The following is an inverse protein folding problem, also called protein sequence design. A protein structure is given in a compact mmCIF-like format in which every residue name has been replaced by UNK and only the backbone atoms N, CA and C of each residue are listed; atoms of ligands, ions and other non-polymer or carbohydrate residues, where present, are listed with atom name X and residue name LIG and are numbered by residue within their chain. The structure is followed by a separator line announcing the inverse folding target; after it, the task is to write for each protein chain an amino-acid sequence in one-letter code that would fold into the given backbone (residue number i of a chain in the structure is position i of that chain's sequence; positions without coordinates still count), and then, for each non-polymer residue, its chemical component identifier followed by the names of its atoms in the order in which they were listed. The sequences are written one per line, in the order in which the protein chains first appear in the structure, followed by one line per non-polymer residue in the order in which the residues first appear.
data_IF_159897536437
#
_entry.id   IF_159897536437
#
_cell.length_a   1.000
_cell.length_b   1.000
_cell.length_c   1.000
_cell.angle_alpha   90.00
_cell.angle_beta   90.00
_cell.angle_gamma   90.00
#
_symmetry.space_group_name_H-M   'P 1'
#
loop_
_entity.id
_entity.type
_entity.pdbx_description
1 polymer ?
#
# COMPACT_ATOMS: atom_id res chain seq x y z
N UNK A 1 47.78 39.26 14.61
CA UNK A 1 48.44 38.85 13.08
C UNK A 1 48.39 37.95 12.32
N UNK A 2 48.65 38.26 11.03
CA UNK A 2 48.49 37.32 10.16
C UNK A 2 49.15 36.33 10.12
N UNK A 3 48.18 35.08 8.77
CA UNK A 3 48.62 34.71 8.07
C UNK A 3 47.77 34.06 7.27
N UNK A 4 47.90 34.48 5.91
CA UNK A 4 46.90 33.64 4.79
C UNK A 4 47.61 33.00 3.99
N UNK A 5 47.14 31.65 3.27
CA UNK A 5 47.50 30.68 2.63
C UNK A 5 46.81 30.72 1.26
N UNK A 6 47.40 30.98 0.04
CA UNK A 6 46.46 31.34 -0.76
C UNK A 6 46.85 30.00 -2.19
N UNK A 7 45.70 29.53 -2.98
CA UNK A 7 46.21 28.77 -4.07
C UNK A 7 47.38 28.48 -5.26
N UNK A 8 47.45 27.41 -5.51
CA UNK A 8 47.16 27.48 -7.50
C UNK A 8 47.10 26.40 -7.69
N UNK A 9 46.66 26.58 -9.38
CA UNK A 9 45.07 25.32 -9.84
C UNK A 9 46.52 25.24 -11.24
N UNK A 10 45.91 24.23 -12.41
CA UNK A 10 46.25 23.61 -13.55
C UNK A 10 45.85 22.29 -13.54
N UNK A 11 45.04 21.93 -14.76
CA UNK A 11 44.62 22.61 -15.93
C UNK A 11 43.74 21.11 -16.43
N UNK A 12 42.67 20.91 -17.21
CA UNK A 12 42.00 21.74 -17.97
C UNK A 12 43.00 20.34 -19.67
N UNK A 13 41.92 19.96 -20.75
CA UNK A 13 41.32 19.64 -21.74
C UNK A 13 40.32 18.56 -21.85
N UNK A 14 38.94 19.21 -22.55
CA UNK A 14 38.91 19.12 -23.82
C UNK A 14 38.77 17.89 -24.79
N UNK A 15 38.01 16.87 -25.70
CA UNK A 15 36.89 18.13 -26.60
C UNK A 15 36.18 16.83 -26.89
N UNK A 16 34.80 17.60 -27.57
CA UNK A 16 34.11 17.34 -28.51
C UNK A 16 33.19 15.77 -29.22
N UNK A 17 32.98 15.26 -29.40
CA UNK A 17 31.29 15.44 -30.05
C UNK A 17 30.09 14.25 -30.01
N UNK A 18 29.34 14.46 -30.73
CA UNK A 18 28.64 15.31 -32.17
C UNK A 18 27.12 14.91 -32.39
N UNK A 19 26.72 14.94 -33.29
CA UNK A 19 25.65 14.26 -34.04
C UNK A 19 25.45 13.52 -35.11
N UNK A 20 23.66 13.04 -35.38
CA UNK A 20 22.97 12.35 -36.66
C UNK A 20 23.52 11.32 -37.09
N UNK A 21 22.89 9.90 -37.91
CA UNK A 21 21.44 10.51 -38.59
C UNK A 21 20.76 9.16 -38.81
N UNK A 22 19.19 8.87 -38.77
CA UNK A 22 18.23 8.32 -39.51
C UNK A 22 19.22 7.42 -40.72
N UNK A 23 18.07 6.32 -40.70
CA UNK A 23 17.62 6.05 -41.95
C UNK A 23 17.55 4.31 -42.02
N UNK A 24 16.79 3.53 -42.43
CA UNK A 24 15.33 3.28 -42.46
C UNK A 24 14.99 2.19 -43.74
N UNK A 25 14.06 1.24 -43.09
CA UNK A 25 13.36 0.62 -44.09
C UNK A 25 13.65 -0.31 -44.99
N UNK A 26 13.67 -1.66 -44.90
CA UNK A 26 13.31 -2.79 -45.83
C UNK A 26 12.09 -4.00 -45.83
N UNK A 27 10.76 -3.90 -46.17
CA UNK A 27 9.90 -5.39 -45.76
C UNK A 27 10.18 -6.10 -46.79
N UNK A 28 9.51 -7.33 -46.71
CA UNK A 28 9.53 -8.27 -47.52
C UNK A 28 9.08 -9.47 -46.77
N UNK A 29 7.84 -10.04 -47.37
CA UNK A 29 6.82 -11.15 -46.81
C UNK A 29 7.15 -11.81 -48.61
N UNK A 30 7.14 -12.76 -48.95
CA UNK A 30 6.43 -13.92 -48.12
C UNK A 30 7.20 -15.70 -49.35
N UNK A 31 6.47 -16.59 -48.72
CA UNK A 31 6.57 -17.59 -49.55
C UNK A 31 6.96 -19.01 -49.08
N UNK A 32 5.88 -19.68 -48.60
CA UNK A 32 5.70 -20.86 -47.71
C UNK A 32 6.02 -22.12 -48.58
N UNK A 33 7.12 -23.50 -48.50
CA UNK A 33 6.80 -24.43 -48.80
C UNK A 33 6.58 -25.42 -47.53
N UNK A 34 5.98 -26.98 -47.48
CA UNK A 34 5.51 -27.66 -46.63
C UNK A 34 6.78 -28.64 -46.21
N UNK A 35 6.29 -28.79 -44.95
CA UNK A 35 6.95 -30.42 -43.80
C UNK A 35 5.85 -30.69 -42.82
N UNK A 36 5.95 -32.14 -43.12
CA UNK A 36 4.85 -32.81 -42.01
C UNK A 36 4.90 -33.12 -40.77
N UNK A 37 3.82 -32.94 -40.47
CA UNK A 37 2.77 -33.25 -38.91
C UNK A 37 3.25 -34.15 -38.37
N UNK A 38 3.35 -33.60 -37.04
CA UNK A 38 3.16 -34.19 -35.89
C UNK A 38 1.50 -33.47 -34.76
N UNK A 39 0.70 -34.07 -34.24
CA UNK A 39 -0.27 -33.59 -33.92
C UNK A 39 -0.30 -33.31 -32.62
N UNK A 40 0.61 -32.22 -32.23
CA UNK A 40 0.38 -31.49 -30.31
C UNK A 40 -0.83 -30.41 -30.32
N UNK A 41 -2.08 -31.31 -29.49
CA UNK A 41 -3.01 -30.83 -29.02
C UNK A 41 -2.55 -29.71 -28.35
N UNK A 42 -2.93 -28.31 -28.87
CA UNK A 42 -2.65 -26.88 -28.47
C UNK A 42 -3.84 -27.25 -26.84
N UNK A 43 -3.12 -27.04 -25.66
CA UNK A 43 -3.52 -26.83 -24.60
C UNK A 43 -4.38 -25.33 -24.90
N UNK A 44 -5.66 -25.35 -24.99
CA UNK A 44 -6.81 -24.36 -24.77
C UNK A 44 -5.95 -22.76 -23.70
N UNK A 45 -5.83 -22.24 -24.69
CA UNK A 45 -4.71 -20.94 -23.86
C UNK A 45 -5.87 -20.56 -22.89
N UNK A 46 -6.17 -20.37 -21.91
CA UNK A 46 -7.14 -19.98 -20.70
C UNK A 46 -7.52 -18.22 -20.72
N UNK A 47 -8.18 -18.06 -21.22
CA UNK A 47 -8.76 -17.02 -21.72
C UNK A 47 -7.71 -16.15 -20.39
N UNK A 48 -7.27 -14.99 -20.41
CA UNK A 48 -7.25 -14.03 -19.75
C UNK A 48 -8.14 -13.78 -19.13
N UNK A 49 -8.38 -14.22 -18.02
CA UNK A 49 -9.86 -13.86 -16.91
C UNK A 49 -10.14 -12.55 -17.07
N UNK A 50 -11.42 -12.20 -17.57
CA UNK A 50 -11.44 -10.54 -18.10
C UNK A 50 -12.08 -10.28 -16.27
N UNK A 51 -10.72 -9.07 -16.13
CA UNK A 51 -11.27 -8.83 -14.84
C UNK A 51 -12.74 -7.95 -14.34
N UNK A 52 -13.61 -8.26 -13.74
CA UNK A 52 -14.81 -7.93 -13.34
C UNK A 52 -14.84 -6.20 -12.93
N UNK A 53 -14.97 -5.18 -13.80
CA UNK A 53 -14.43 -3.83 -13.32
C UNK A 53 -15.15 -3.49 -12.17
N UNK A 54 -16.40 -3.91 -11.81
CA UNK A 54 -17.38 -3.46 -10.75
C UNK A 54 -16.53 -4.32 -9.26
N UNK A 55 -15.73 -4.60 -9.45
CA UNK A 55 -15.03 -5.18 -8.04
C UNK A 55 -13.82 -5.10 -7.98
N UNK A 56 -12.84 -5.43 -6.68
CA UNK A 56 -11.90 -5.10 -6.02
C UNK A 56 -11.18 -6.18 -6.69
N UNK A 57 -9.97 -6.42 -7.62
CA UNK A 57 -9.70 -7.38 -7.95
C UNK A 57 -8.41 -8.45 -7.03
N UNK A 58 -8.59 -9.30 -7.20
CA UNK A 58 -7.82 -10.55 -6.41
C UNK A 58 -8.15 -10.72 -5.28
N UNK A 59 -9.82 -10.00 -4.71
CA UNK A 59 -10.22 -9.51 -3.57
C UNK A 59 -11.74 -10.78 -3.79
N UNK A 60 -11.99 -11.98 -3.06
CA UNK A 60 -12.95 -12.84 -3.19
C UNK A 60 -13.98 -12.47 -2.52
N UNK A 61 -14.93 -13.68 -3.30
CA UNK A 61 -16.67 -13.32 -2.84
C UNK A 61 -16.90 -12.78 -1.38
N UNK A 62 -16.12 -13.60 -0.25
CA UNK A 62 -16.09 -13.51 1.00
C UNK A 62 -15.94 -11.81 1.83
N UNK A 63 -15.01 -11.26 1.18
CA UNK A 63 -14.83 -9.96 1.45
C UNK A 63 -15.03 -8.82 0.35
N UNK A 64 -15.19 -9.44 -0.55
CA UNK A 64 -16.40 -8.17 -2.02
C UNK A 64 -17.69 -7.66 -1.23
N UNK A 65 -18.31 -9.02 -0.40
CA UNK A 65 -19.70 -8.76 0.15
C UNK A 65 -19.76 -8.12 1.75
N UNK A 66 -18.92 -7.75 2.14
CA UNK A 66 -18.27 -6.49 3.14
C UNK A 66 -17.76 -5.62 2.97
N UNK A 67 -17.34 -5.18 1.80
CA UNK A 67 -17.12 -3.75 1.44
C UNK A 67 -18.37 -2.88 1.02
N UNK A 68 -18.79 -2.05 2.10
CA UNK A 68 -20.27 -1.53 2.00
C UNK A 68 -20.21 -0.95 0.25
N UNK A 69 -21.57 -0.94 -0.09
CA UNK A 69 -22.31 -0.86 -1.28
C UNK A 69 -22.15 0.55 -1.53
N UNK A 70 -22.46 1.52 -0.51
CA UNK A 70 -22.09 3.33 -0.62
C UNK A 70 -20.94 3.63 -0.49
N UNK A 71 -19.23 3.02 -0.54
CA UNK A 71 -18.11 3.04 -0.50
C UNK A 71 -17.59 3.54 -1.70
N UNK A 72 -16.75 4.39 -2.16
CA UNK A 72 -16.08 4.76 -3.00
C UNK A 72 -14.89 5.04 -3.49
N UNK A 73 -13.99 4.92 -2.03
CA UNK A 73 -12.59 4.26 -1.92
C UNK A 73 -12.49 3.05 -1.11
N UNK A 74 -11.69 2.31 -2.20
CA UNK A 74 -11.01 1.19 -0.83
C UNK A 74 -9.68 0.92 -1.35
N UNK A 75 -9.05 1.25 -0.29
CA UNK A 75 -7.49 0.41 0.24
C UNK A 75 -7.27 -0.67 0.40
N UNK A 76 -6.89 -1.18 -0.60
CA UNK A 76 -6.48 -2.76 -0.83
C UNK A 76 -5.03 -3.15 -0.54
N UNK A 77 -4.47 -4.02 0.80
CA UNK A 77 -3.39 -4.52 1.01
C UNK A 77 -3.36 -5.96 0.55
N UNK A 78 -2.52 -6.16 -0.25
CA UNK A 78 -2.47 -7.66 -0.59
C UNK A 78 -1.09 -7.86 0.16
N UNK A 79 -1.36 -8.50 0.86
CA UNK A 79 0.07 -9.40 1.30
C UNK A 79 0.96 -10.40 1.02
N UNK A 80 1.91 -10.58 0.49
CA UNK A 80 2.31 -11.63 -0.47
C UNK A 80 2.16 -13.13 -0.01
N UNK A 81 2.53 -13.58 1.40
CA UNK A 81 2.14 -14.97 1.64
C UNK A 81 1.48 -14.54 2.84
N UNK A 82 0.82 -15.50 4.02
CA UNK A 82 0.29 -15.93 5.42
C UNK A 82 1.40 -15.25 6.59
N UNK A 83 2.62 -15.72 5.90
CA UNK A 83 4.07 -15.76 7.15
C UNK A 83 4.82 -14.52 6.62
N UNK A 84 4.72 -14.09 5.38
CA UNK A 84 4.98 -12.73 4.66
C UNK A 84 5.07 -11.85 5.72
N UNK A 85 6.14 -10.55 5.49
CA UNK A 85 6.26 -9.07 6.09
C UNK A 85 5.40 -8.32 5.09
N UNK A 86 6.00 -9.00 3.45
CA UNK A 86 6.05 -7.93 2.66
C UNK A 86 4.45 -7.78 2.05
N UNK A 87 3.74 -6.60 1.25
CA UNK A 87 3.34 -6.27 0.73
C UNK A 87 3.00 -5.16 -0.24
N UNK A 88 1.84 -5.06 -0.73
CA UNK A 88 1.45 -3.87 -1.89
C UNK A 88 0.05 -3.14 -1.60
N UNK A 89 -0.04 -2.16 -1.28
CA UNK A 89 -1.62 -1.63 -1.24
C UNK A 89 -1.86 -0.39 -2.43
N UNK A 90 -3.17 -0.74 -2.54
CA UNK A 90 -3.24 -0.51 -4.21
C UNK A 90 -4.25 0.49 -3.66
N UNK A 91 -4.83 1.58 -4.28
CA UNK A 91 -5.80 2.52 -4.02
C UNK A 91 -6.84 2.87 -5.06
N UNK A 92 -7.83 2.48 -5.17
CA UNK A 92 -9.18 2.04 -5.57
C UNK A 92 -9.80 3.43 -5.51
N UNK A 93 -10.46 3.36 -6.90
CA UNK A 93 -11.68 4.90 -7.04
C UNK A 93 -12.80 4.50 -7.33
N UNK A 94 -14.11 4.83 -6.98
CA UNK A 94 -15.34 3.80 -7.74
C UNK A 94 -15.60 5.28 -8.72
N UNK A 95 -15.75 5.08 -10.07
CA UNK A 95 -16.40 5.44 -11.05
C UNK A 95 -17.56 5.21 -11.83
N UNK A 96 -19.04 5.68 -11.54
CA UNK A 96 -20.03 4.97 -11.74
C UNK A 96 -20.43 3.55 -11.06
N UNK A 97 -20.29 2.76 -11.58
CA UNK A 97 -20.28 1.33 -11.16
C UNK A 97 -18.81 0.51 -11.19
N UNK A 98 -17.55 1.36 -11.67
CA UNK A 98 -16.47 0.50 -11.70
C UNK A 98 -15.52 1.04 -10.61
N UNK A 99 -14.22 -0.06 -10.72
CA UNK A 99 -13.15 0.49 -9.78
C UNK A 99 -12.03 0.55 -10.41
N UNK A 100 -11.23 1.81 -10.29
CA UNK A 100 -9.91 2.36 -11.16
C UNK A 100 -8.60 2.24 -9.99
N UNK A 101 -7.58 1.33 -10.18
CA UNK A 101 -6.79 1.74 -9.21
C UNK A 101 -5.98 3.28 -9.67
N UNK A 102 -5.64 4.14 -8.81
CA UNK A 102 -5.20 5.33 -9.06
C UNK A 102 -3.88 5.28 -8.75
N UNK A 103 -3.65 4.46 -7.80
CA UNK A 103 -2.01 4.41 -7.13
C UNK A 103 -1.43 3.04 -6.35
N UNK A 104 -0.53 2.53 -6.66
CA UNK A 104 -0.29 1.65 -5.97
C UNK A 104 1.34 1.58 -5.03
N UNK A 105 1.74 1.22 -3.95
CA UNK A 105 2.94 1.18 -3.65
C UNK A 105 3.36 -0.27 -2.35
N UNK A 106 4.86 -0.52 -2.60
CA UNK A 106 5.00 -1.43 -1.76
C UNK A 106 5.09 -0.78 0.23
N UNK A 107 4.82 -2.04 1.07
CA UNK A 107 4.42 -2.07 2.20
C UNK A 107 4.59 -2.84 2.84
N UNK A 108 4.86 -2.80 4.13
CA UNK A 108 4.91 -3.93 4.73
C UNK A 108 3.86 -3.95 5.96
N UNK A 109 3.78 -5.37 6.03
CA UNK A 109 2.35 -5.96 7.44
C UNK A 109 3.09 -6.59 8.90
N UNK A 110 2.30 -6.97 9.12
CA UNK A 110 2.87 -7.48 10.60
C UNK A 110 3.62 -8.58 10.39
N UNK A 111 4.59 -8.20 11.01
CA UNK A 111 6.04 -9.34 11.24
C UNK A 111 6.21 -10.95 11.10
N UNK A 112 5.03 -11.32 11.27
CA UNK A 112 4.39 -12.65 10.99
C UNK A 112 3.57 -13.13 10.10
N UNK A 113 3.07 -11.93 9.54
CA UNK A 113 2.18 -11.96 8.15
C UNK A 113 0.49 -12.15 8.72
N UNK A 114 -0.12 -12.92 8.11
CA UNK A 114 -1.58 -12.40 8.23
C UNK A 114 -2.31 -13.42 9.44
N UNK A 115 -3.61 -12.72 9.58
CA UNK A 115 -4.29 -13.92 10.81
C UNK A 115 -6.06 -13.52 10.62
N UNK A 116 -6.77 -14.67 10.34
CA UNK A 116 -8.22 -14.46 10.44
C UNK A 116 -8.83 -14.03 11.88
N UNK A 117 -7.90 -14.71 12.77
CA UNK A 117 -7.99 -14.07 14.29
C UNK A 117 -7.29 -14.06 15.11
N UNK A 118 -6.96 -12.17 15.09
CA UNK A 118 -6.05 -11.80 15.59
C UNK A 118 -6.26 -11.50 16.89
N UNK A 119 -5.29 -11.34 17.49
CA UNK A 119 -4.76 -11.33 18.93
C UNK A 119 -3.67 -10.31 19.39
N UNK A 120 -3.99 -9.88 20.80
CA UNK A 120 -2.39 -9.16 21.34
C UNK A 120 -1.78 -9.29 21.34
N UNK A 121 -0.33 -8.69 20.46
CA UNK A 121 1.07 -9.50 20.41
C UNK A 121 1.39 -10.38 19.87
N UNK A 122 0.31 -11.09 18.76
CA UNK A 122 1.09 -11.96 17.67
C UNK A 122 1.65 -11.78 16.96
N UNK A 123 1.96 -10.86 16.73
CA UNK A 123 2.46 -9.92 15.72
C UNK A 123 2.39 -10.33 13.99
N UNK A 124 0.95 -10.31 13.80
CA UNK A 124 0.37 -10.58 12.75
C UNK A 124 -0.69 -9.37 12.10
N UNK A 125 -0.89 -9.28 11.21
CA UNK A 125 -2.00 -8.64 10.73
C UNK A 125 -3.52 -8.72 10.45
N UNK A 126 -4.38 -8.35 10.60
CA UNK A 126 -5.63 -8.59 10.83
C UNK A 126 -6.71 -8.70 9.33
N UNK A 127 -6.67 -10.47 8.95
CA UNK A 127 -7.63 -10.13 7.45
C UNK A 127 -9.09 -9.91 8.00
N UNK A 128 -9.29 -8.84 6.84
CA UNK A 128 -10.74 -8.17 6.81
C UNK A 128 -10.77 -7.46 6.12
N UNK A 129 -12.11 -6.63 6.28
CA UNK A 129 -12.72 -5.30 5.89
C UNK A 129 -12.81 -4.65 6.91
N UNK A 130 -12.55 -2.89 6.99
CA UNK A 130 -12.17 -2.16 7.84
C UNK A 130 -12.66 -0.34 7.27
N UNK A 131 -13.65 0.08 8.08
CA UNK A 131 -13.21 1.35 7.95
C UNK A 131 -12.18 2.24 8.26
N UNK A 132 -12.20 3.29 7.45
CA UNK A 132 -10.95 4.49 7.79
C UNK A 132 -11.52 5.65 7.90
N UNK A 133 -11.95 5.87 9.66
CA UNK A 133 -12.92 6.94 9.86
C UNK A 133 -11.64 8.31 10.31
N UNK A 134 -10.92 8.22 10.82
CA UNK A 134 -9.59 8.82 11.34
C UNK A 134 -8.49 9.09 11.00
N UNK A 135 -7.56 10.02 11.40
CA UNK A 135 -6.58 10.39 10.93
C UNK A 135 -5.33 11.42 12.19
N UNK A 136 -4.32 11.13 12.57
CA UNK A 136 -3.47 11.99 13.05
C UNK A 136 -1.54 11.60 12.77
N UNK A 137 -1.38 12.05 13.84
CA UNK A 137 -0.09 11.84 14.29
C UNK A 137 0.89 12.93 14.66
N UNK A 138 1.83 12.57 15.04
CA UNK A 138 2.89 14.01 15.72
C UNK A 138 3.28 14.84 14.74
N UNK A 139 3.11 15.15 13.49
CA UNK A 139 3.62 16.14 12.49
C UNK A 139 2.15 16.82 12.06
N UNK A 140 2.58 18.18 12.06
CA UNK A 140 1.14 19.22 11.34
C UNK A 140 0.05 18.55 10.57
N UNK A 141 -0.95 18.23 9.97
CA UNK A 141 -2.06 17.85 9.28
C UNK A 141 -1.35 18.29 7.62
N UNK A 142 -0.97 17.33 6.95
CA UNK A 142 -0.79 17.81 5.63
C UNK A 142 -1.89 17.80 4.59
N UNK A 143 -2.65 18.45 4.86
CA UNK A 143 -3.76 18.48 4.25
C UNK A 143 -5.12 17.61 3.91
N UNK A 144 -5.26 16.75 5.23
CA UNK A 144 -6.21 15.72 5.04
C UNK A 144 -7.95 16.30 4.72
N UNK A 145 -8.41 15.19 4.34
CA UNK A 145 -9.97 15.20 4.46
C UNK A 145 -10.69 14.50 5.59
N UNK A 146 -9.51 13.34 6.01
CA UNK A 146 -10.42 12.69 7.69
C UNK A 146 -9.98 13.80 8.68
N UNK A 147 -10.39 13.66 9.96
CA UNK A 147 -10.46 13.89 10.73
C UNK A 147 -9.03 14.10 11.72
N UNK A 148 -8.16 15.41 11.49
CA UNK A 148 -6.86 14.80 11.93
C UNK A 148 -6.42 15.28 13.61
N UNK A 149 -5.91 14.40 14.56
CA UNK A 149 -5.54 14.55 15.56
C UNK A 149 -4.24 14.67 15.38
N UNK A 150 -3.43 16.12 15.72
CA UNK A 150 -2.39 16.32 15.85
C UNK A 150 -2.09 15.97 16.95
N UNK A 151 -1.05 15.27 17.78
CA UNK A 151 -1.16 15.15 19.51
C UNK A 151 0.94 14.58 19.28
N UNK A 152 1.68 15.01 20.15
CA UNK A 152 3.02 14.08 20.77
C UNK A 152 2.82 13.17 21.31
N UNK A 153 1.52 12.50 21.82
CA UNK A 153 1.34 11.44 22.61
C UNK A 153 1.27 10.16 21.64
N UNK A 154 1.38 10.44 20.07
CA UNK A 154 1.46 9.81 18.98
C UNK A 154 2.82 9.38 19.12
N UNK A 155 4.04 10.33 19.67
CA UNK A 155 5.53 9.95 19.23
C UNK A 155 6.04 8.37 19.58
N UNK A 156 6.90 7.73 18.60
CA UNK A 156 7.06 6.77 19.11
C UNK A 156 8.28 6.78 20.62
N UNK A 157 8.04 5.78 21.46
CA UNK A 157 9.30 5.86 22.24
C UNK A 157 10.97 5.87 21.85
N UNK A 158 11.54 6.63 22.79
CA UNK A 158 12.67 7.06 21.98
C UNK A 158 13.91 6.55 22.78
N UNK A 159 13.15 4.96 23.49
CA UNK A 159 14.31 3.84 23.65
C UNK A 159 13.76 2.74 22.40
N UNK A 160 13.06 2.96 21.60
CA UNK A 160 13.56 2.51 20.53
C UNK A 160 14.27 2.66 19.35
N UNK A 161 14.53 1.47 18.71
CA UNK A 161 15.68 2.36 17.57
C UNK A 161 15.46 3.31 16.61
N UNK A 162 16.25 4.14 16.17
CA UNK A 162 15.77 5.26 15.87
C UNK A 162 15.45 5.46 14.36
N UNK A 163 14.99 4.11 13.73
CA UNK A 163 14.20 3.97 12.34
C UNK A 163 12.84 3.78 12.69
N UNK A 164 12.48 3.54 14.23
CA UNK A 164 11.34 3.65 14.50
C UNK A 164 10.22 4.55 15.05
N UNK A 165 11.83 5.91 15.24
CA UNK A 165 10.90 7.02 16.01
C UNK A 165 10.04 8.09 15.31
N UNK A 166 9.75 7.85 13.57
CA UNK A 166 9.17 8.64 13.11
C UNK A 166 7.87 7.68 12.21
N UNK A 167 7.75 6.45 12.67
CA UNK A 167 6.52 5.55 12.50
C UNK A 167 5.32 6.68 12.60
N UNK A 168 4.77 6.92 13.52
CA UNK A 168 3.50 7.54 13.46
C UNK A 168 3.56 8.89 13.79
N UNK A 169 4.39 9.83 12.74
CA UNK A 169 4.53 11.11 12.49
C UNK A 169 3.16 11.35 11.98
N UNK A 170 2.66 10.43 10.98
CA UNK A 170 1.15 10.11 10.20
C UNK A 170 1.20 9.00 10.69
N UNK A 171 -0.31 8.83 10.80
CA UNK A 171 -1.40 7.78 11.05
C UNK A 171 -2.90 7.81 10.06
N UNK A 172 -2.98 6.57 9.77
CA UNK A 172 -4.96 6.96 9.51
C UNK A 172 -5.13 5.38 9.92
N UNK A 173 -6.48 5.50 10.73
CA UNK A 173 -6.93 4.68 11.92
C UNK A 173 -7.36 3.50 10.82
N UNK A 174 -7.24 2.40 11.11
CA UNK A 174 -8.11 1.07 10.82
C UNK A 174 -9.32 0.50 11.44
N UNK A 175 -10.30 0.84 11.46
CA UNK A 175 -11.73 0.32 12.16
C UNK A 175 -11.46 -1.00 13.08
N UNK A 176 -10.68 -1.34 13.11
CA UNK A 176 -10.13 -3.18 13.84
C UNK A 176 -10.01 -2.66 15.54
N UNK A 177 -11.05 -3.28 15.77
CA UNK A 177 -11.18 -2.80 17.48
C UNK A 177 -11.30 -1.73 18.57
N UNK A 178 -11.81 -0.80 18.12
CA UNK A 178 -11.21 0.66 18.53
C UNK A 178 -13.04 1.26 17.95
N UNK A 179 -12.74 2.17 18.42
CA UNK A 179 -14.72 3.09 18.71
C UNK A 179 -13.79 4.81 17.15
N UNK A 180 -14.96 4.83 16.51
CA UNK A 180 -14.91 5.60 15.28
C UNK A 180 -15.15 6.92 15.73
N UNK A 181 -14.50 7.97 14.83
CA UNK A 181 -14.63 8.89 15.37
C UNK A 181 -13.96 9.83 16.46
N UNK A 182 -12.86 9.07 17.13
CA UNK A 182 -12.11 9.19 18.28
C UNK A 182 -10.50 9.35 17.56
N UNK A 183 -9.75 10.31 18.48
CA UNK A 183 -8.41 9.80 17.87
C UNK A 183 -7.96 8.38 17.72
N UNK A 184 -6.69 8.42 16.58
CA UNK A 184 -6.84 7.12 16.52
C UNK A 184 -5.85 6.86 17.33
N UNK A 185 -4.99 7.08 18.61
CA UNK A 185 -4.36 7.11 19.56
C UNK A 185 -5.76 6.18 20.78
N UNK A 186 -7.25 6.99 20.39
CA UNK A 186 -7.78 6.74 21.70
C UNK A 186 -7.83 4.85 22.40
N UNK A 187 -7.62 4.40 22.97
CA UNK A 187 -7.04 3.15 23.98
C UNK A 187 -8.20 2.14 24.02
N UNK A 188 -9.28 2.66 24.21
CA UNK A 188 -10.69 1.78 24.37
C UNK A 188 -10.89 1.23 23.08
N UNK A 189 -10.75 -0.29 23.73
CA UNK A 189 -10.99 -1.90 22.90
C UNK A 189 -12.41 -2.31 22.68
N UNK A 190 -13.59 -1.74 22.38
CA UNK A 190 -14.42 -2.88 22.34
C UNK A 190 -15.21 -4.29 22.47
N UNK A 191 -13.98 -4.85 21.81
CA UNK A 191 -14.23 -6.30 22.22
C UNK A 191 -12.88 -6.66 23.49
N UNK A 192 -12.59 -6.05 24.00
CA UNK A 192 -11.47 -6.18 24.88
C UNK A 192 -10.03 -6.53 24.20
N UNK A 193 -9.03 -5.76 25.25
CA UNK A 193 -7.72 -6.15 25.37
C UNK A 193 -7.16 -7.33 24.44
N UNK A 194 -7.38 -8.32 24.69
CA UNK A 194 -7.04 -10.24 24.25
C UNK A 194 -7.35 -9.85 22.71
N UNK A 195 -8.12 -8.72 22.08
CA UNK A 195 -8.46 -9.23 21.19
C UNK A 195 -7.22 -8.34 19.84
N UNK A 196 -6.69 -7.73 20.63
CA UNK A 196 -5.83 -7.04 20.34
C UNK A 196 -6.33 -5.21 19.56
N UNK A 197 -5.98 -4.04 19.41
CA UNK A 197 -5.98 -3.04 18.97
C UNK A 197 -4.85 -2.21 18.46
N UNK A 198 -5.09 -0.51 18.18
CA UNK A 198 -4.27 0.69 17.71
C UNK A 198 -3.75 -0.34 15.63
N UNK A 199 -4.71 -0.72 15.66
CA UNK A 199 -4.23 -1.11 13.93
C UNK A 199 -4.27 0.32 13.18
N UNK A 200 -3.06 0.55 12.33
CA UNK A 200 -2.66 1.93 11.62
C UNK A 200 -2.39 1.34 10.27
N UNK A 201 -2.45 2.17 9.37
CA UNK A 201 -1.56 2.98 8.20
C UNK A 201 -0.77 4.08 9.07
N UNK A 202 0.50 3.58 8.32
CA UNK A 202 1.76 4.57 9.30
C UNK A 202 2.85 4.82 8.37
N UNK A 203 3.84 5.38 8.89
CA UNK A 203 4.91 5.48 8.74
C UNK A 203 6.20 4.38 8.14
N UNK A 204 6.62 4.15 6.69
CA UNK A 204 7.74 3.02 6.93
C UNK A 204 9.00 3.07 7.63
N UNK A 205 9.48 1.96 8.42
CA UNK A 205 10.79 2.01 8.74
C UNK A 205 11.37 0.90 8.03
N UNK A 206 11.18 0.34 6.88
CA UNK A 206 11.72 -0.61 6.05
C UNK A 206 11.65 -1.77 6.40
N UNK A 207 11.15 -2.20 7.75
CA UNK A 207 10.41 -3.51 7.72
C UNK A 207 9.11 -4.27 8.26
N UNK A 208 8.81 -5.59 9.03
CA UNK A 208 7.44 -6.01 9.20
C UNK A 208 7.13 -5.33 10.32
N UNK A 209 5.64 -4.80 10.46
CA UNK A 209 5.51 -4.35 11.93
C UNK A 209 4.94 -4.99 12.90
N UNK A 210 4.51 -4.45 13.94
CA UNK A 210 3.18 -5.89 15.09
C UNK A 210 2.46 -5.80 14.74
N UNK A 211 1.87 -5.23 13.71
CA UNK A 211 0.36 -5.89 13.25
C UNK A 211 -0.77 -4.91 11.94
N UNK A 212 0.43 -3.17 12.13
CA UNK A 212 -0.44 -1.94 10.92
C UNK A 212 0.05 -2.70 9.69
N UNK A 213 -0.26 -1.43 8.87
CA UNK A 213 0.93 -1.68 7.44
C UNK A 213 1.42 0.04 7.54
N UNK A 214 2.60 -0.18 7.18
CA UNK A 214 3.56 0.62 7.11
C UNK A 214 3.87 1.01 5.40
N UNK A 215 3.85 2.12 5.42
CA UNK A 215 3.67 3.03 3.92
C UNK A 215 4.98 4.42 3.82
N UNK A 216 5.22 4.54 2.65
CA UNK A 216 6.36 5.92 2.70
C UNK A 216 5.16 6.73 2.70
N UNK A 217 6.33 8.03 3.66
CA UNK A 217 5.68 8.90 3.52
C UNK A 217 5.04 10.20 2.32
N UNK A 218 5.53 9.75 1.41
CA UNK A 218 4.58 10.54 0.18
C UNK A 218 3.50 9.39 0.16
N UNK A 219 3.54 8.13 0.30
CA UNK A 219 2.03 7.19 -0.10
C UNK A 219 1.10 7.64 1.43
N UNK A 220 1.53 8.00 2.74
CA UNK A 220 0.85 8.33 3.56
C UNK A 220 0.03 10.12 3.69
N UNK A 221 0.71 10.60 2.75
CA UNK A 221 0.66 12.06 2.45
C UNK A 221 -0.55 11.69 1.77
N UNK A 222 -0.59 11.22 0.49
CA UNK A 222 -1.17 11.22 -0.64
C UNK A 222 -2.58 10.42 0.01
N UNK A 223 -2.86 9.45 0.80
CA UNK A 223 -3.96 9.22 1.13
C UNK A 223 -4.17 10.21 2.03
N UNK A 224 -3.90 10.55 3.16
CA UNK A 224 -4.60 11.83 3.75
C UNK A 224 -4.83 12.78 3.18
N UNK A 225 -4.43 13.23 2.15
CA UNK A 225 -4.99 14.33 1.13
C UNK A 225 -6.37 13.81 0.37
N UNK A 226 -6.58 12.34 0.30
CA UNK A 226 -7.56 11.90 -1.09
C UNK A 226 -8.49 10.89 -0.35
N UNK A 227 -8.25 10.38 1.01
CA UNK A 227 -9.46 9.87 1.77
C UNK A 227 -10.54 10.66 1.86
N UNK A 228 -11.58 10.22 1.83
CA UNK A 228 -12.43 11.77 1.68
C UNK A 228 -13.66 10.88 2.70
N UNK A 229 -14.15 11.11 4.38
CA UNK A 229 -15.65 10.43 4.61
C UNK A 229 -16.23 10.64 3.72
N UNK A 230 -17.34 11.64 3.35
CA UNK A 230 -18.38 11.28 2.39
C UNK A 230 -18.26 10.42 1.40
N UNK A 231 -17.22 9.83 0.90
CA UNK A 231 -16.78 8.77 -0.12
C UNK A 231 -16.71 7.35 0.75
N UNK A 232 -16.93 7.37 2.20
CA UNK A 232 -16.68 6.09 2.84
C UNK A 232 -15.76 5.43 2.22
N UNK A 233 -14.78 5.57 3.11
CA UNK A 233 -13.52 4.97 2.61
C UNK A 233 -13.08 3.59 3.48
N UNK A 234 -12.83 2.71 2.87
CA UNK A 234 -12.54 1.25 3.61
C UNK A 234 -10.73 0.56 3.10
N UNK A 235 -10.78 0.15 4.12
CA UNK A 235 -9.08 -0.91 4.11
C UNK A 235 -10.33 -2.17 3.37
N UNK A 236 -9.41 -3.38 2.79
CA UNK A 236 -9.72 -4.45 2.45
C UNK A 236 -8.36 -5.27 2.80
N UNK A 237 -8.05 -6.06 3.46
CA UNK A 237 -6.49 -6.52 3.45
C UNK A 237 -6.47 -7.85 4.37
N UNK A 238 -5.68 -8.01 3.72
CA UNK A 238 -4.93 -9.80 3.83
C UNK A 238 -3.75 -10.30 3.29
N UNK A 239 -3.32 -11.66 3.28
CA UNK A 239 -2.48 -12.15 2.61
C UNK A 239 -3.51 -12.70 0.67
N UNK A 240 -2.39 -12.99 0.02
CA UNK A 240 -3.37 -13.40 -1.31
C UNK A 240 -4.22 -14.24 -1.39
N UNK A 241 -4.07 -15.19 -0.69
CA UNK A 241 -4.94 -16.82 -0.42
C UNK A 241 -6.09 -16.48 0.77
N UNK A 242 -5.83 -15.84 1.74
CA UNK A 242 -7.28 -15.56 2.59
C UNK A 242 -8.00 -14.84 1.70
N UNK A 243 -7.35 -13.49 0.90
CA UNK A 243 -7.98 -13.05 0.37
C UNK A 243 -8.41 -12.98 -0.93
N UNK A 244 -8.51 -14.09 -1.46
CA UNK A 244 -8.93 -15.15 -2.85
C UNK A 244 -10.13 -15.89 -2.25
N UNK A 245 -10.18 -16.22 -0.98
CA UNK A 245 -11.58 -16.83 -0.27
C UNK A 245 -13.03 -16.35 -0.95
N UNK A 246 -13.58 -17.13 -1.63
CA UNK A 246 -14.86 -16.88 -2.17
C UNK A 246 -16.31 -17.21 -0.67
N UNK A 247 -15.78 -18.14 0.07
CA UNK A 247 -16.65 -19.11 1.35
C UNK A 247 -15.49 -19.10 2.40
#
# INVERSE_FOLDING_TARGET
MRNSGAWRSRGATAALGSLLAVMAILTACEGARHGTGTGGKGAPTRPAATMDPTRIPGVGDRWQRRIPADSRQVVAVYGEGKDAANSTVVLYMRQGSTWESTRSWPAHNGKKGWTTDHREGDNRSPVGVFTLSDAGGVLKDPGSRLPYTRSAAFAAPRWWAKSYWHDFDFVIAIDYNRVKGTPPNDPTRPEGEAKGGGIWLHMDHGSGTSACVSLSESAMEYLLRTLDPDRHPVVVMGDRADLKRSH
#
